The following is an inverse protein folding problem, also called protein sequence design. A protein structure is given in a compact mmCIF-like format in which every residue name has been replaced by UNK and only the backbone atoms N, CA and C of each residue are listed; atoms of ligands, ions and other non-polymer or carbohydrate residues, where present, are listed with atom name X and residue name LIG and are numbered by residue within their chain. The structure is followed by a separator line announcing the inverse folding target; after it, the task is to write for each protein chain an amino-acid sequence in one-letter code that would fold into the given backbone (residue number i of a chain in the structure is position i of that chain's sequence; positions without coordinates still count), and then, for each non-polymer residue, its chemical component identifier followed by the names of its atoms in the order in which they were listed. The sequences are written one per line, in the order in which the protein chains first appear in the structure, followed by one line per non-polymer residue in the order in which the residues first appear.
data_IF_167088758789
#
_entry.id   IF_167088758789
#
_cell.length_a   1.000
_cell.length_b   1.000
_cell.length_c   1.000
_cell.angle_alpha   90.00
_cell.angle_beta   90.00
_cell.angle_gamma   90.00
#
_symmetry.space_group_name_H-M   'P 1'
#
loop_
_entity.id
_entity.type
_entity.pdbx_description
1 polymer ?
#
# COMPACT_ATOMS: atom_id res chain seq x y z
N UNK A 1 15.12 8.46 9.13
CA UNK A 1 13.79 7.45 8.37
C UNK A 1 14.75 5.94 8.66
N UNK A 2 13.80 5.49 9.32
CA UNK A 2 13.96 4.32 10.20
C UNK A 2 13.70 3.60 8.91
N UNK A 3 14.57 2.40 8.09
CA UNK A 3 14.36 1.55 7.49
C UNK A 3 13.69 0.58 8.00
N UNK A 4 12.73 -0.27 7.30
CA UNK A 4 12.00 -1.31 7.33
C UNK A 4 12.91 -2.74 7.57
N UNK A 5 13.42 -3.53 8.41
CA UNK A 5 13.47 -4.36 8.84
C UNK A 5 13.60 -5.55 8.01
N UNK A 6 14.17 -6.22 7.29
CA UNK A 6 13.68 -7.45 6.66
C UNK A 6 13.01 -8.07 7.06
N UNK A 7 11.74 -8.85 7.13
CA UNK A 7 11.37 -9.69 7.77
C UNK A 7 11.87 -11.14 7.66
N UNK A 8 12.39 -11.48 6.30
CA UNK A 8 12.83 -12.92 5.81
C UNK A 8 14.31 -13.10 6.87
N UNK A 9 14.79 -12.33 7.84
CA UNK A 9 15.98 -12.33 8.66
C UNK A 9 17.62 -12.09 7.78
N UNK A 10 17.42 -11.29 6.63
CA UNK A 10 18.81 -11.12 6.15
C UNK A 10 19.08 -9.70 7.05
N UNK A 11 19.06 -8.87 7.67
CA UNK A 11 19.14 -7.90 9.02
C UNK A 11 19.29 -6.81 7.80
N UNK A 12 18.85 -6.38 6.83
CA UNK A 12 19.20 -5.29 5.98
C UNK A 12 17.63 -4.60 5.86
N UNK A 13 17.46 -3.66 5.22
CA UNK A 13 16.39 -2.66 5.37
C UNK A 13 15.95 -2.97 4.10
N UNK A 14 14.57 -3.01 4.05
CA UNK A 14 13.69 -3.49 2.55
C UNK A 14 13.97 -1.62 1.76
N UNK A 15 13.64 -1.72 0.77
CA UNK A 15 13.81 -0.27 -0.03
C UNK A 15 12.07 -0.51 -0.95
N UNK A 16 11.58 0.66 -0.32
CA UNK A 16 9.93 1.02 -0.84
C UNK A 16 10.61 1.05 -2.50
N UNK A 17 9.69 0.72 -3.36
CA UNK A 17 9.76 0.23 -5.17
C UNK A 17 8.66 1.28 -4.97
N UNK A 18 7.40 1.40 -4.35
CA UNK A 18 6.06 2.12 -4.92
C UNK A 18 5.49 2.86 -3.61
N UNK A 19 5.13 3.55 -3.46
CA UNK A 19 4.10 4.08 -2.43
C UNK A 19 2.71 4.99 -2.79
N UNK A 20 1.83 4.74 -2.24
CA UNK A 20 0.38 5.00 -3.06
C UNK A 20 -0.17 5.60 -1.43
N UNK A 21 -0.53 7.05 -1.29
CA UNK A 21 -1.27 7.78 -0.33
C UNK A 21 -2.54 7.13 -0.15
N UNK A 22 -3.49 6.88 1.13
CA UNK A 22 -4.40 6.61 0.83
C UNK A 22 -5.24 7.04 2.63
N UNK A 23 -6.31 7.33 2.25
CA UNK A 23 -7.07 8.16 3.07
C UNK A 23 -6.59 7.26 4.57
N UNK A 24 -6.08 8.27 5.69
CA UNK A 24 -5.85 7.57 6.76
C UNK A 24 -7.64 6.96 7.56
N UNK A 25 -7.06 5.53 7.79
CA UNK A 25 -7.99 5.06 8.67
C UNK A 25 -8.19 4.66 10.01
N UNK A 26 -6.79 5.05 10.49
CA UNK A 26 -6.81 5.67 12.37
C UNK A 26 -7.41 6.96 12.24
N UNK A 27 -7.86 7.57 13.67
CA UNK A 27 -8.43 9.03 14.02
C UNK A 27 -6.95 9.62 14.44
N UNK A 28 -6.12 8.54 14.39
CA UNK A 28 -4.56 9.21 14.90
C UNK A 28 -3.72 9.34 14.05
N UNK A 29 -3.56 9.07 12.99
CA UNK A 29 -2.72 8.98 11.93
C UNK A 29 -2.90 10.20 10.63
N UNK A 30 -2.20 11.27 10.49
CA UNK A 30 -2.24 12.08 9.75
C UNK A 30 -2.20 11.76 8.11
N UNK A 31 -1.02 10.60 8.53
CA UNK A 31 -1.11 10.17 6.87
C UNK A 31 -0.50 8.58 6.66
N UNK A 32 -1.26 7.99 5.66
CA UNK A 32 -1.54 6.29 5.72
C UNK A 32 -0.79 6.13 4.50
N UNK A 33 0.51 5.14 4.77
CA UNK A 33 0.65 5.38 2.88
C UNK A 33 1.16 3.80 2.94
N UNK A 34 0.45 3.21 1.82
CA UNK A 34 0.29 1.45 1.22
C UNK A 34 1.61 1.44 0.26
N UNK A 35 2.80 0.97 1.03
CA UNK A 35 4.22 0.66 0.57
C UNK A 35 4.60 -0.83 -0.36
N UNK A 36 4.87 -0.66 -1.37
CA UNK A 36 5.63 -2.10 -1.69
C UNK A 36 7.16 -2.16 -2.00
N UNK A 37 8.03 -3.20 -0.99
CA UNK A 37 9.40 -2.97 -0.44
C UNK A 37 9.78 -4.28 -0.97
N UNK A 38 10.81 -4.40 -1.25
CA UNK A 38 12.08 -4.81 -2.35
C UNK A 38 13.53 -5.21 -0.98
N UNK A 39 13.61 -6.75 -1.15
CA UNK A 39 15.07 -6.84 -0.23
C UNK A 39 15.85 -6.84 -1.33
N UNK A 40 16.79 -5.77 -1.64
CA UNK A 40 18.73 -6.52 -2.53
C UNK A 40 18.70 -7.38 -2.44
N UNK A 41 18.91 -8.09 -1.04
CA UNK A 41 20.15 -9.36 -0.28
C UNK A 41 19.06 -10.49 -0.67
N UNK A 42 18.01 -10.77 -0.35
CA UNK A 42 17.02 -12.18 -0.32
C UNK A 42 16.19 -12.05 -1.13
N UNK A 43 15.64 -11.06 -2.07
CA UNK A 43 14.57 -11.09 -2.85
C UNK A 43 13.59 -11.02 -2.41
N UNK A 44 13.04 -10.57 -1.05
CA UNK A 44 12.01 -10.92 -0.50
C UNK A 44 11.20 -9.73 -0.90
N UNK A 45 9.86 -9.77 -0.90
CA UNK A 45 9.14 -8.62 -1.39
C UNK A 45 7.62 -8.60 0.14
N UNK A 46 7.67 -7.57 0.15
CA UNK A 46 6.52 -6.86 1.02
C UNK A 46 5.61 -6.05 0.64
N UNK A 47 4.36 -6.24 1.17
CA UNK A 47 3.28 -5.03 1.52
C UNK A 47 3.25 -4.42 2.61
N UNK A 48 3.73 -3.24 2.72
CA UNK A 48 3.60 -2.66 3.91
C UNK A 48 2.70 -1.45 4.36
N UNK A 49 2.22 -0.86 5.33
CA UNK A 49 1.38 0.12 5.75
C UNK A 49 2.25 1.37 6.54
N UNK A 50 2.72 2.50 6.28
CA UNK A 50 3.27 3.29 6.72
C UNK A 50 1.73 4.27 7.51
N UNK A 51 2.13 4.53 8.52
CA UNK A 51 1.50 5.26 9.62
C UNK A 51 2.51 6.74 10.15
N UNK A 52 1.99 7.85 10.05
CA UNK A 52 2.75 8.95 10.67
C UNK A 52 1.38 9.92 11.36
N UNK A 53 1.88 9.89 12.68
CA UNK A 53 1.34 10.59 13.71
C UNK A 53 1.68 12.03 13.99
N UNK A 54 1.75 13.13 14.03
CA UNK A 54 2.04 14.30 14.93
C UNK A 54 1.54 14.25 15.95
N UNK A 55 0.45 13.10 16.42
CA UNK A 55 -0.32 13.81 17.71
C UNK A 55 0.37 13.41 19.06
N UNK A 56 1.69 13.88 19.28
CA UNK A 56 2.54 13.47 20.15
C UNK A 56 2.36 14.11 21.40
N UNK A 57 2.28 14.03 22.34
CA UNK A 57 1.81 14.46 23.63
C UNK A 57 2.18 15.83 23.48
N UNK A 58 1.51 17.11 24.39
CA UNK A 58 2.35 18.42 24.25
C UNK A 58 3.18 18.70 24.77
N UNK A 59 4.45 17.76 25.23
CA UNK A 59 5.99 18.08 25.53
C UNK A 59 6.51 16.64 25.15
N UNK A 60 6.12 15.82 24.04
CA UNK A 60 6.96 14.91 23.09
C UNK A 60 7.50 15.78 21.61
N UNK A 61 8.87 15.76 21.67
CA UNK A 61 9.62 16.21 20.27
C UNK A 61 9.44 14.50 19.51
N UNK A 62 8.46 13.70 19.67
CA UNK A 62 8.35 12.42 18.97
C UNK A 62 7.26 12.33 17.94
N UNK A 63 7.80 12.48 16.84
CA UNK A 63 6.63 11.94 16.02
C UNK A 63 6.54 10.30 15.73
N UNK A 64 5.78 10.16 15.98
CA UNK A 64 5.19 8.08 16.10
C UNK A 64 4.75 7.54 14.72
N UNK A 65 5.98 6.73 14.19
CA UNK A 65 6.02 6.31 13.17
C UNK A 65 5.73 4.77 13.43
N UNK A 66 4.87 4.44 12.36
CA UNK A 66 4.15 2.85 12.13
C UNK A 66 4.61 2.21 11.22
N UNK A 67 5.72 1.18 10.76
CA UNK A 67 5.31 0.40 9.53
C UNK A 67 4.83 -1.10 10.08
N UNK A 68 3.80 -1.37 9.45
CA UNK A 68 3.25 -2.77 9.56
C UNK A 68 3.59 -3.04 8.40
N UNK A 69 3.58 -4.90 8.68
CA UNK A 69 3.56 -4.86 6.95
C UNK A 69 4.18 -6.50 6.75
N UNK A 70 3.49 -7.56 5.83
CA UNK A 70 3.61 -8.62 5.67
C UNK A 70 4.27 -8.68 4.17
N UNK A 71 5.23 -10.41 4.10
CA UNK A 71 6.08 -11.03 3.29
C UNK A 71 4.79 -11.38 2.06
N UNK A 72 5.07 -11.44 0.95
CA UNK A 72 4.14 -11.27 0.10
C UNK A 72 4.92 -12.38 -1.10
N UNK A 73 4.31 -13.14 -1.96
CA UNK A 73 5.04 -13.59 -2.98
C UNK A 73 5.17 -13.03 -3.95
N UNK A 74 6.11 -13.05 -5.35
CA UNK A 74 6.41 -12.30 -6.00
C UNK A 74 5.55 -11.91 -7.37
N UNK A 75 4.77 -12.87 -7.56
CA UNK A 75 3.77 -12.96 -8.35
C UNK A 75 2.60 -11.77 -8.13
N UNK A 76 2.41 -12.15 -6.65
CA UNK A 76 0.85 -10.89 -5.27
C UNK A 76 1.75 -9.60 -6.12
N UNK A 77 3.18 -9.40 -5.83
CA UNK A 77 4.06 -8.18 -5.68
C UNK A 77 3.59 -7.78 -7.25
N UNK A 78 4.36 -8.44 -8.15
CA UNK A 78 3.94 -7.62 -9.75
C UNK A 78 2.76 -7.58 -9.93
N UNK A 79 1.80 -8.15 -9.57
CA UNK A 79 0.05 -7.70 -9.85
C UNK A 79 -0.15 -6.46 -9.26
N UNK A 80 0.34 -5.94 -7.56
CA UNK A 80 -0.04 -4.95 -6.99
C UNK A 80 0.99 -4.37 -7.81
N UNK A 81 1.76 -4.17 -8.16
CA UNK A 81 3.10 -2.96 -8.78
C UNK A 81 2.36 -2.37 -10.08
N UNK A 82 1.19 -3.05 -11.39
CA UNK A 82 0.04 -2.76 -11.92
C UNK A 82 -0.87 -2.47 -11.67
N UNK A 83 -1.31 -2.81 -10.46
CA UNK A 83 -2.65 -2.00 -9.75
C UNK A 83 -1.92 -0.77 -9.64
N UNK A 84 -1.07 -0.50 -8.54
CA UNK A 84 -0.75 0.58 -8.34
C UNK A 84 -0.49 2.07 -9.32
N UNK A 85 0.01 1.82 -10.19
CA UNK A 85 0.71 2.15 -11.59
C UNK A 85 -0.65 2.68 -12.33
N UNK A 86 -1.57 1.73 -12.12
CA UNK A 86 -3.30 1.84 -13.02
C UNK A 86 -4.29 2.70 -12.18
N UNK A 87 -3.92 3.24 -10.34
CA UNK A 87 -5.03 3.33 -9.32
C UNK A 87 -5.80 4.47 -9.99
N UNK A 88 -5.35 5.46 -10.13
CA UNK A 88 -5.81 6.71 -10.66
C UNK A 88 -6.76 6.57 -11.75
N UNK A 89 -6.83 5.84 -13.09
CA UNK A 89 -7.36 5.13 -13.79
C UNK A 89 -8.44 4.27 -13.24
N UNK A 90 -8.13 3.62 -12.40
CA UNK A 90 -9.08 2.46 -11.62
C UNK A 90 -10.00 3.68 -10.98
N UNK A 91 -9.82 4.59 -10.73
CA UNK A 91 -10.38 4.83 -10.08
C UNK A 91 -11.46 5.97 -10.73
N UNK A 92 -11.20 6.31 -11.44
CA UNK A 92 -11.75 7.27 -13.06
C UNK A 92 -12.65 6.10 -13.26
N UNK A 93 -12.13 5.02 -13.90
CA UNK A 93 -13.38 4.34 -14.26
C UNK A 93 -14.61 3.81 -13.28
N UNK A 94 -14.18 3.43 -12.11
CA UNK A 94 -14.91 3.01 -11.05
C UNK A 94 -15.60 4.57 -11.02
N UNK A 95 -15.71 5.74 -10.62
CA UNK A 95 -16.65 6.68 -10.78
C UNK A 95 -17.27 6.68 -11.87
N UNK A 96 -17.18 6.69 -12.97
CA UNK A 96 -17.93 7.38 -13.97
C UNK A 96 -18.71 5.80 -14.29
N UNK A 97 -18.26 4.33 -13.95
CA UNK A 97 -19.24 3.36 -13.95
C UNK A 97 -20.68 3.24 -13.44
N UNK A 98 -20.07 3.17 -11.93
CA UNK A 98 -20.68 3.79 -10.54
C UNK A 98 -22.11 4.51 -10.68
N UNK A 99 -21.99 5.77 -11.42
CA UNK A 99 -23.31 6.54 -11.20
C UNK A 99 -24.20 6.05 -12.21
N UNK A 100 -24.32 5.28 -12.54
CA UNK A 100 -25.61 4.71 -13.43
C UNK A 100 -25.36 3.00 -12.73
N UNK A 101 -26.58 2.61 -11.79
CA UNK A 101 -26.91 1.57 -11.29
C UNK A 101 -27.26 0.56 -12.05
N UNK A 102 -26.82 0.26 -12.97
CA UNK A 102 -27.11 -1.05 -13.47
C UNK A 102 -25.68 -1.04 -14.88
N UNK A 103 -23.98 -1.31 -14.06
CA UNK A 103 -23.26 -1.32 -15.31
C UNK A 103 -22.49 -2.33 -14.97
N UNK A 104 -22.27 -3.78 -15.65
CA UNK A 104 -22.05 -4.90 -15.72
C UNK A 104 -20.22 -4.70 -15.99
N UNK A 105 -19.45 -4.89 -15.09
CA UNK A 105 -17.68 -4.55 -15.49
C UNK A 105 -17.54 -5.36 -16.53
N UNK A 106 -17.60 -5.70 -17.17
CA UNK A 106 -16.39 -7.13 -18.13
C UNK A 106 -14.99 -6.48 -18.20
N UNK A 107 -14.29 -6.73 -17.38
CA UNK A 107 -12.46 -6.42 -17.41
C UNK A 107 -12.28 -7.59 -18.37
N UNK A 108 -11.27 -6.75 -18.97
CA UNK A 108 -10.73 -7.32 -20.60
C UNK A 108 -10.01 -8.79 -20.47
N UNK A 109 -9.94 -9.43 -18.70
CA UNK A 109 -9.33 -10.58 -18.40
C UNK A 109 -10.56 -10.91 -17.84
N UNK A 110 -11.68 -11.93 -18.15
CA UNK A 110 -12.16 -12.55 -17.53
C UNK A 110 -12.88 -12.98 -16.49
N UNK A 111 -12.54 -11.99 -15.63
CA UNK A 111 -12.96 -11.99 -14.13
C UNK A 111 -14.22 -11.12 -13.95
N UNK A 112 -15.49 -11.97 -14.41
CA UNK A 112 -16.75 -11.38 -12.95
C UNK A 112 -16.96 -11.51 -11.90
N UNK A 113 -16.85 -10.50 -11.52
CA UNK A 113 -17.49 -10.00 -9.94
C UNK A 113 -18.83 -10.11 -10.17
N UNK A 114 -20.01 -10.82 -9.41
CA UNK A 114 -21.49 -10.37 -9.50
C UNK A 114 -21.54 -9.71 -7.96
N UNK A 115 -21.89 -8.79 -8.01
CA UNK A 115 -22.15 -7.71 -6.28
C UNK A 115 -23.27 -8.02 -6.53
#
# INVERSE_FOLDING_TARGET
MAGFICPSGCGKTLETTKSVEVEPQSPFSEQELVQLMHCTICDAHALTLYRESHAGSFDSEDDDFVHDGYIIDKKVYDELIHIMDNIDKLNELYRHNFKSKDTEITLANNFSIKV
#
